data_IF_212801856915
#
_entry.id   IF_212801856915
#
_cell.length_a   1.000
_cell.length_b   1.000
_cell.length_c   1.000
_cell.angle_alpha   90.00
_cell.angle_beta   90.00
_cell.angle_gamma   90.00
#
_symmetry.space_group_name_H-M   'P 1'
#
loop_
_entity.id
_entity.type
_entity.pdbx_description
1 polymer ?
#
# COMPACT_ATOMS: atom_id res chain seq x y z
N UNK A 1 2.45 28.55 6.68
CA UNK A 1 2.57 27.73 5.55
C UNK A 1 3.40 28.71 4.31
N UNK A 2 2.00 29.40 3.79
CA UNK A 2 2.55 30.65 2.64
C UNK A 2 3.48 31.74 3.29
N UNK A 3 3.12 32.66 4.45
CA UNK A 3 3.65 33.56 5.39
C UNK A 3 4.93 32.88 5.95
N UNK A 4 5.20 31.74 5.95
CA UNK A 4 6.12 31.41 6.61
C UNK A 4 7.27 31.24 5.63
N UNK A 5 7.14 30.66 4.21
CA UNK A 5 7.68 30.25 3.43
C UNK A 5 8.06 31.98 2.08
N UNK A 6 7.42 33.21 2.93
CA UNK A 6 7.97 34.54 2.55
C UNK A 6 8.62 35.01 3.26
N UNK A 7 8.63 34.64 4.33
CA UNK A 7 9.17 35.66 5.36
C UNK A 7 10.76 34.42 5.13
N UNK A 8 10.90 33.49 4.97
CA UNK A 8 12.29 33.02 4.76
C UNK A 8 12.84 33.37 3.67
N UNK A 9 12.26 33.49 2.32
CA UNK A 9 12.52 34.48 1.10
C UNK A 9 12.56 35.60 0.88
N UNK A 10 11.99 36.55 2.11
CA UNK A 10 12.57 37.96 2.43
C UNK A 10 13.70 38.05 3.17
N UNK A 11 14.17 37.31 3.93
CA UNK A 11 15.65 37.48 4.83
C UNK A 11 16.41 36.59 4.33
N UNK A 12 16.66 36.04 2.90
CA UNK A 12 17.19 35.32 2.07
C UNK A 12 17.94 33.97 3.26
N UNK A 13 17.24 34.01 3.62
CA UNK A 13 17.58 32.34 4.43
C UNK A 13 17.38 31.34 3.67
N UNK A 14 18.53 30.46 3.09
CA UNK A 14 18.80 29.07 2.96
C UNK A 14 17.23 28.18 3.51
N UNK A 15 16.33 27.70 2.25
CA UNK A 15 14.92 26.85 3.44
C UNK A 15 14.90 25.67 2.25
N UNK A 16 14.47 24.53 2.64
CA UNK A 16 13.64 23.61 1.80
C UNK A 16 12.31 23.46 2.14
N UNK A 17 10.82 23.42 1.17
CA UNK A 17 9.94 22.92 1.55
C UNK A 17 10.04 20.83 1.93
N UNK A 18 9.34 21.25 2.91
CA UNK A 18 8.87 19.12 3.19
C UNK A 18 7.73 18.89 2.78
N UNK A 19 6.71 20.24 2.13
CA UNK A 19 4.80 20.13 1.61
C UNK A 19 5.09 20.17 0.04
N UNK A 20 3.69 19.68 -0.38
CA UNK A 20 3.46 19.89 -2.05
C UNK A 20 2.60 21.08 -1.36
N UNK A 21 2.44 22.31 -1.04
CA UNK A 21 1.55 23.32 -1.21
C UNK A 21 2.04 23.93 -2.11
N UNK A 22 0.84 24.83 -3.18
CA UNK A 22 0.91 25.65 -4.23
C UNK A 22 1.67 26.57 -3.78
N UNK A 23 2.89 27.23 -4.04
CA UNK A 23 3.96 28.63 -3.87
C UNK A 23 4.62 28.59 -5.47
N UNK A 24 4.36 29.88 -6.10
CA UNK A 24 5.85 30.50 -6.86
C UNK A 24 7.02 30.98 -6.34
N UNK A 25 6.99 30.12 -5.12
CA UNK A 25 8.56 30.77 -4.53
C UNK A 25 9.91 29.98 -5.18
N UNK A 26 10.88 30.45 -5.21
CA UNK A 26 11.79 29.57 -5.97
C UNK A 26 12.72 28.53 -5.24
N UNK A 27 11.67 27.65 -4.11
CA UNK A 27 12.33 27.29 -2.70
C UNK A 27 12.51 25.74 -3.47
N UNK A 28 13.32 24.75 -3.67
CA UNK A 28 13.20 23.76 -3.50
C UNK A 28 12.53 22.99 -2.37
N UNK A 29 11.74 21.70 -2.74
CA UNK A 29 11.64 20.63 -1.88
C UNK A 29 11.71 19.55 -1.81
N UNK A 30 11.02 18.84 -0.63
CA UNK A 30 11.71 17.32 -0.81
C UNK A 30 10.22 16.83 -0.03
N UNK A 31 9.84 16.04 -1.30
CA UNK A 31 8.00 15.63 -0.75
C UNK A 31 8.12 14.09 -0.86
N UNK A 32 7.26 13.52 -0.53
CA UNK A 32 6.87 11.83 -1.00
C UNK A 32 6.45 11.63 -2.06
N UNK A 33 6.89 10.43 -2.78
CA UNK A 33 6.43 10.19 -3.90
C UNK A 33 5.59 9.13 -3.61
N UNK A 34 4.23 10.21 -4.38
CA UNK A 34 2.99 9.48 -4.25
C UNK A 34 2.60 9.20 -5.59
N UNK A 35 3.14 8.78 -6.43
CA UNK A 35 3.22 7.96 -7.03
C UNK A 35 4.03 6.60 -6.87
N UNK A 36 4.94 6.35 -6.55
CA UNK A 36 5.12 5.04 -6.08
C UNK A 36 4.03 4.61 -5.16
N UNK A 37 3.46 5.69 -3.60
CA UNK A 37 2.47 5.25 -2.75
C UNK A 37 1.46 4.40 -3.75
N UNK A 38 0.52 5.48 -4.98
CA UNK A 38 -0.47 5.22 -5.68
C UNK A 38 -0.37 3.56 -6.03
N UNK A 39 0.57 3.36 -6.94
CA UNK A 39 0.89 1.78 -7.24
C UNK A 39 1.29 1.33 -6.18
N UNK A 40 2.07 0.83 -5.03
CA UNK A 40 2.15 0.23 -4.06
C UNK A 40 0.59 0.08 -3.73
N UNK A 41 -0.15 0.88 -3.45
CA UNK A 41 -1.68 0.57 -2.99
C UNK A 41 -2.30 -0.23 -4.17
N UNK A 42 -1.98 0.30 -5.48
CA UNK A 42 -2.96 -0.58 -6.24
C UNK A 42 -2.55 -1.86 -6.61
N UNK A 43 -1.02 -2.26 -6.38
CA UNK A 43 -0.38 -3.41 -6.32
C UNK A 43 -0.96 -4.77 -5.39
N UNK A 44 -1.18 -4.05 -4.37
CA UNK A 44 -2.10 -4.85 -3.22
C UNK A 44 -3.18 -5.02 -3.06
N UNK A 45 -4.23 -4.11 -3.68
CA UNK A 45 -5.47 -4.44 -3.75
C UNK A 45 -5.53 -5.64 -4.76
N UNK A 46 -4.94 -5.19 -5.94
CA UNK A 46 -5.40 -5.92 -7.07
C UNK A 46 -4.72 -7.83 -6.82
N UNK A 47 -3.75 -7.75 -5.93
CA UNK A 47 -3.51 -9.28 -5.28
C UNK A 47 -3.94 -9.50 -4.61
N UNK A 48 -4.80 -8.95 -3.51
CA UNK A 48 -5.83 -9.49 -2.97
C UNK A 48 -6.97 -9.73 -3.57
N UNK A 49 -7.22 -9.54 -5.03
CA UNK A 49 -8.15 -9.44 -5.69
C UNK A 49 -9.17 -8.56 -5.91
N UNK A 50 -9.05 -7.25 -5.23
CA UNK A 50 -9.94 -6.47 -4.79
C UNK A 50 -9.78 -5.65 -6.52
N UNK A 51 -10.94 -5.16 -7.33
CA UNK A 51 -11.28 -4.60 -8.38
C UNK A 51 -11.75 -3.27 -8.33
N UNK A 52 -12.24 -3.38 -7.28
CA UNK A 52 -13.22 -1.79 -6.67
C UNK A 52 -12.61 -1.15 -5.52
N UNK A 53 -11.93 0.04 -5.72
CA UNK A 53 -11.70 0.63 -4.57
C UNK A 53 -12.17 1.89 -4.30
N UNK A 54 -12.19 2.49 -3.07
CA UNK A 54 -12.94 3.40 -2.32
C UNK A 54 -12.02 4.31 -1.82
N UNK A 55 -12.49 5.62 -1.82
CA UNK A 55 -11.95 6.43 -1.35
C UNK A 55 -12.79 7.55 -1.49
N UNK A 56 -12.16 8.91 -0.69
CA UNK A 56 -13.18 9.87 -0.17
C UNK A 56 -12.33 11.22 -1.30
N UNK A 57 -13.22 12.66 -1.38
CA UNK A 57 -12.84 13.18 -2.12
C UNK A 57 -11.34 13.85 -1.33
N UNK A 58 -10.34 13.64 -2.66
CA UNK A 58 -9.10 14.14 -2.55
C UNK A 58 -8.78 15.87 -2.30
N UNK A 59 -9.84 16.70 -2.48
CA UNK A 59 -9.94 18.17 -2.39
C UNK A 59 -9.60 18.88 -0.96
N UNK A 60 -9.42 18.31 -0.37
CA UNK A 60 -8.33 18.55 1.07
C UNK A 60 -6.79 19.17 0.82
N UNK A 61 -6.46 18.33 -0.16
CA UNK A 61 -4.52 18.93 -0.40
C UNK A 61 -4.29 18.39 -2.05
N UNK A 62 -3.02 18.81 -2.13
CA UNK A 62 -2.65 18.09 -2.88
C UNK A 62 -1.96 16.88 -3.57
N UNK A 63 -1.18 16.64 -2.08
CA UNK A 63 -0.90 15.35 -1.78
C UNK A 63 -1.89 14.35 -2.14
N UNK A 64 -2.87 14.34 -1.49
CA UNK A 64 -4.19 13.19 -1.13
C UNK A 64 -4.57 13.69 -3.07
N UNK A 65 -4.43 14.46 -4.00
CA UNK A 65 -5.21 14.27 -5.27
C UNK A 65 -4.04 13.86 -5.98
N UNK A 66 -2.49 13.75 -5.79
CA UNK A 66 -1.49 13.23 -6.44
C UNK A 66 -1.82 11.68 -6.05
N UNK A 67 -2.46 11.01 -4.95
CA UNK A 67 -2.05 10.13 -4.29
C UNK A 67 -2.99 9.22 -5.30
N UNK A 68 -4.54 10.09 -5.26
CA UNK A 68 -6.00 9.72 -5.93
C UNK A 68 -5.29 9.25 -7.31
N UNK A 69 -4.86 10.60 -8.34
CA UNK A 69 -4.57 10.38 -9.57
C UNK A 69 -3.95 8.99 -10.09
N UNK A 70 -2.43 8.87 -8.96
CA UNK A 70 -1.79 7.72 -9.47
C UNK A 70 -2.60 6.51 -8.80
N UNK A 71 -3.07 6.32 -8.03
CA UNK A 71 -3.93 4.70 -7.38
C UNK A 71 -4.78 4.70 -8.52
N UNK A 72 -5.44 5.50 -9.34
CA UNK A 72 -6.79 5.72 -10.19
C UNK A 72 -6.17 5.13 -11.64
N UNK A 73 -4.81 5.60 -11.94
CA UNK A 73 -4.08 5.29 -13.05
C UNK A 73 -3.72 3.73 -13.13
N UNK A 74 -3.13 3.42 -11.94
CA UNK A 74 -2.41 1.67 -11.25
C UNK A 74 -3.83 1.06 -11.53
N UNK A 75 -4.65 1.07 -11.08
CA UNK A 75 -6.38 0.22 -10.71
C UNK A 75 -7.06 0.23 -12.12
N UNK A 76 -6.89 1.49 -12.85
CA UNK A 76 -7.95 1.57 -13.97
C UNK A 76 -6.56 0.59 -15.29
N UNK A 77 -5.32 0.41 -15.43
CA UNK A 77 -4.95 -0.22 -16.43
C UNK A 77 -4.64 -1.88 -16.08
N UNK A 78 -5.24 -2.21 -14.89
CA UNK A 78 -5.78 -3.24 -14.48
C UNK A 78 -7.06 -3.64 -14.65
N UNK A 79 -7.98 -3.00 -15.35
CA UNK A 79 -9.12 -3.12 -15.62
C UNK A 79 -9.93 -2.57 -14.15
N UNK A 80 -9.59 -2.36 -13.05
CA UNK A 80 -9.98 -2.15 -11.94
C UNK A 80 -11.11 -1.01 -11.81
N UNK A 81 -11.68 -0.39 -10.88
CA UNK A 81 -12.06 0.74 -11.13
C UNK A 81 -11.94 1.77 -9.28
N UNK A 82 -11.73 3.03 -9.55
CA UNK A 82 -11.60 4.07 -7.93
C UNK A 82 -12.96 4.81 -8.42
N UNK A 83 -13.72 4.73 -6.68
CA UNK A 83 -15.25 5.36 -6.56
C UNK A 83 -14.95 6.44 -5.62
N UNK A 84 -14.68 7.34 -6.07
CA UNK A 84 -15.09 8.55 -4.45
C UNK A 84 -16.22 8.31 -3.67
N UNK A 85 -16.30 7.94 -2.46
CA UNK A 85 -17.09 8.31 -1.57
C UNK A 85 -17.30 10.17 -2.16
N UNK A 86 -18.16 10.81 -2.73
CA UNK A 86 -18.54 12.32 -2.44
C UNK A 86 -19.04 12.89 -0.94
N UNK A 87 -18.37 13.52 0.16
CA UNK A 87 -18.77 14.14 1.12
C UNK A 87 -19.21 15.45 0.45
N UNK A 88 -20.36 15.10 -0.07
CA UNK A 88 -21.04 16.56 0.34
C UNK A 88 -21.18 17.71 1.10
N UNK A 89 -20.29 18.17 1.50
CA UNK A 89 -19.79 19.11 2.30
C UNK A 89 -18.32 19.32 2.33
N UNK A 90 -18.04 20.62 1.99
CA UNK A 90 -16.95 21.35 2.68
C UNK A 90 -16.60 21.40 4.06
N UNK A 91 -15.54 20.85 4.29
CA UNK A 91 -14.72 21.02 5.34
C UNK A 91 -13.43 21.13 4.93
N UNK A 92 -12.56 22.66 5.01
CA UNK A 92 -11.53 22.85 5.34
C UNK A 92 -11.07 21.92 7.22
N UNK A 93 -9.58 21.86 6.68
CA UNK A 93 -8.99 21.17 7.80
C UNK A 93 -9.57 22.05 9.42
N UNK A 94 -10.40 22.71 9.71
CA UNK A 94 -10.74 23.51 10.70
C UNK A 94 -11.83 23.18 11.59
N UNK A 95 -12.74 22.60 11.17
CA UNK A 95 -14.51 21.87 11.78
C UNK A 95 -13.60 20.67 12.62
N UNK A 96 -13.70 20.85 13.86
CA UNK A 96 -13.64 19.13 15.11
C UNK A 96 -14.65 18.87 14.69
N UNK A 97 -15.66 18.67 13.55
CA UNK A 97 -16.60 18.15 13.68
C UNK A 97 -16.58 16.41 13.08
N UNK A 98 -16.10 15.68 13.97
CA UNK A 98 -16.17 14.11 13.48
C UNK A 98 -16.96 13.42 12.81
N UNK A 99 -18.70 13.53 13.22
CA UNK A 99 -19.66 12.72 13.42
C UNK A 99 -20.00 13.12 11.53
N UNK A 100 -19.81 14.42 11.25
CA UNK A 100 -20.46 14.60 10.19
C UNK A 100 -19.93 13.98 8.52
N UNK A 101 -18.50 13.70 8.53
CA UNK A 101 -17.91 13.04 7.89
C UNK A 101 -17.71 11.60 7.89
N UNK A 102 -18.25 10.80 9.53
CA UNK A 102 -18.35 9.42 9.73
C UNK A 102 -19.59 8.95 8.94
N UNK A 103 -20.90 10.01 9.09
CA UNK A 103 -22.09 9.69 8.42
C UNK A 103 -22.17 9.66 6.63
N UNK A 104 -21.37 10.42 5.89
CA UNK A 104 -21.43 10.76 4.95
C UNK A 104 -20.87 9.36 4.20
N UNK A 105 -19.65 8.74 4.63
CA UNK A 105 -18.34 7.28 4.47
C UNK A 105 -19.79 6.36 4.48
N UNK A 106 -20.65 5.76 5.86
CA UNK A 106 -21.45 4.99 5.75
C UNK A 106 -22.64 5.19 4.44
N UNK A 107 -23.27 6.60 4.35
CA UNK A 107 -24.28 6.65 3.54
C UNK A 107 -23.91 6.35 2.43
N UNK A 108 -22.14 7.03 1.76
CA UNK A 108 -21.99 6.44 0.73
C UNK A 108 -22.09 5.06 0.32
N UNK A 109 -21.48 4.10 1.32
CA UNK A 109 -21.42 3.11 1.10
C UNK A 109 -22.74 2.27 1.16
N UNK A 110 -23.97 2.65 1.99
CA UNK A 110 -25.05 1.85 2.05
C UNK A 110 -25.27 2.22 0.28
N UNK A 111 -25.82 3.76 -0.05
CA UNK A 111 -25.86 3.74 -1.19
C UNK A 111 -25.32 2.75 -2.42
N UNK A 112 -23.98 2.74 -2.26
CA UNK A 112 -23.59 1.45 -3.08
C UNK A 112 -23.81 0.47 -3.06
N UNK A 113 -24.39 0.02 -2.25
CA UNK A 113 -24.58 -1.71 -1.37
C UNK A 113 -26.14 -1.84 -2.50
N UNK A 114 -26.77 -0.68 -2.13
CA UNK A 114 -28.44 -0.72 -2.39
C UNK A 114 -28.66 -0.54 -4.12
N UNK A 115 -27.64 0.14 -4.78
CA UNK A 115 -27.55 -0.15 -6.28
C UNK A 115 -27.10 -1.37 -6.70
N UNK A 116 -26.19 -2.02 -6.05
CA UNK A 116 -26.38 -3.69 -6.27
C UNK A 116 -26.89 -4.54 -6.02
N UNK A 117 -28.17 -4.22 -5.19
CA UNK A 117 -28.81 -5.17 -4.47
C UNK A 117 -28.29 -6.27 -3.86
N UNK A 118 -27.68 -5.63 -2.61
CA UNK A 118 -26.77 -5.99 -1.50
C UNK A 118 -26.66 -5.30 -0.25
N UNK A 119 -26.47 -5.78 0.85
CA UNK A 119 -26.32 -5.02 1.68
C UNK A 119 -25.01 -4.67 2.07
N UNK A 120 -24.80 -3.61 3.17
CA UNK A 120 -23.34 -3.19 3.12
C UNK A 120 -22.33 -4.36 4.00
N UNK A 121 -22.79 -5.08 4.97
CA UNK A 121 -22.54 -6.16 5.49
C UNK A 121 -22.06 -7.77 4.18
N UNK A 122 -22.52 -7.28 3.46
CA UNK A 122 -22.60 -8.47 2.28
C UNK A 122 -21.59 -7.90 0.88
N UNK A 123 -20.65 -6.84 1.07
CA UNK A 123 -19.80 -6.40 0.36
C UNK A 123 -18.60 -6.65 0.39
N UNK A 124 -17.62 -6.89 -0.42
CA UNK A 124 -15.84 -7.06 -0.47
C UNK A 124 -15.46 -6.12 -1.35
N UNK A 125 -15.16 -5.08 -0.98
CA UNK A 125 -14.40 -3.20 -1.12
C UNK A 125 -13.29 -2.99 -0.50
N UNK A 126 -12.60 -2.20 -1.37
CA UNK A 126 -11.26 -2.08 -0.50
C UNK A 126 -11.35 -0.63 -0.21
N UNK A 127 -11.09 0.09 0.37
CA UNK A 127 -10.61 1.51 0.62
C UNK A 127 -9.06 2.17 1.16
N UNK A 128 -9.27 2.81 0.51
CA UNK A 128 -7.79 3.73 0.73
C UNK A 128 -7.75 5.24 1.33
N UNK A 129 -7.70 4.96 2.46
CA UNK A 129 -7.65 6.11 3.68
C UNK A 129 -6.29 7.09 3.23
N UNK A 130 -6.18 7.97 2.81
CA UNK A 130 -5.29 8.92 2.64
C UNK A 130 -3.93 9.32 3.50
N UNK A 131 -4.32 8.97 4.80
CA UNK A 131 -3.47 8.57 6.20
C UNK A 131 -3.65 7.76 7.10
N UNK A 132 -3.08 6.98 7.80
CA UNK A 132 -3.36 6.77 8.83
C UNK A 132 -4.49 7.04 10.39
N UNK A 133 -4.54 8.18 10.20
CA UNK A 133 -5.65 8.82 11.05
C UNK A 133 -6.96 8.52 10.46
N UNK A 134 -7.11 9.07 8.89
CA UNK A 134 -8.13 8.64 7.96
C UNK A 134 -8.82 7.09 8.26
N UNK A 135 -7.61 6.18 8.56
CA UNK A 135 -8.08 4.51 8.30
C UNK A 135 -8.52 4.51 9.14
N UNK A 136 -7.79 5.45 10.30
CA UNK A 136 -8.37 4.75 12.15
C UNK A 136 -10.08 4.99 12.22
N UNK A 137 -10.00 6.25 11.92
CA UNK A 137 -11.19 6.78 11.94
C UNK A 137 -12.33 5.75 11.28
N UNK A 138 -11.96 5.43 9.81
CA UNK A 138 -12.80 4.69 9.12
C UNK A 138 -12.87 3.10 9.91
N UNK A 139 -11.81 2.71 10.37
CA UNK A 139 -11.82 1.48 11.41
C UNK A 139 -12.90 1.25 12.49
N UNK A 140 -13.10 2.94 13.00
CA UNK A 140 -13.66 2.35 14.42
C UNK A 140 -15.31 2.95 14.08
N UNK A 141 -15.51 3.83 13.38
CA UNK A 141 -17.50 3.81 12.26
C UNK A 141 -17.28 2.83 11.89
N UNK A 142 -16.64 1.83 11.00
CA UNK A 142 -16.99 0.39 10.45
C UNK A 142 -17.06 0.11 11.14
N UNK A 143 -16.85 -0.39 12.81
CA UNK A 143 -16.58 -1.63 13.98
C UNK A 143 -18.38 -0.99 14.80
N UNK A 144 -18.42 0.76 15.06
CA UNK A 144 -19.80 1.19 15.31
C UNK A 144 -21.10 0.61 14.45
N UNK A 145 -20.93 0.02 12.88
CA UNK A 145 -21.99 -0.30 12.20
C UNK A 145 -21.65 -1.80 12.65
N UNK A 146 -20.98 -2.72 12.82
CA UNK A 146 -20.69 -4.42 12.72
C UNK A 146 -20.32 -4.61 11.64
N UNK A 147 -19.44 -3.87 10.45
CA UNK A 147 -19.04 -4.14 9.44
C UNK A 147 -18.08 -4.56 9.53
N UNK A 148 -17.96 -6.03 9.02
CA UNK A 148 -16.15 -6.53 9.23
C UNK A 148 -15.25 -6.32 8.73
N UNK A 149 -14.00 -5.82 8.91
CA UNK A 149 -12.59 -5.91 8.30
C UNK A 149 -11.91 -6.57 8.45
N UNK A 150 -10.93 -7.01 7.46
CA UNK A 150 -11.20 -7.21 5.95
C UNK A 150 -12.58 -7.66 5.02
N UNK A 151 -13.39 -8.68 5.79
CA UNK A 151 -14.10 -9.16 4.97
C UNK A 151 -15.19 -8.73 4.20
N UNK A 152 -15.39 -7.67 4.30
CA UNK A 152 -16.59 -6.36 4.59
C UNK A 152 -15.80 -5.40 3.47
N UNK A 153 -15.18 -4.66 3.80
CA UNK A 153 -14.27 -3.81 3.85
C UNK A 153 -12.88 -3.33 4.45
N UNK A 154 -11.93 -3.71 3.48
CA UNK A 154 -10.37 -3.39 3.79
C UNK A 154 -9.88 -2.13 3.57
N UNK A 155 -9.72 -1.60 4.47
CA UNK A 155 -8.89 -0.77 5.06
C UNK A 155 -7.08 -0.81 4.92
N UNK A 156 -6.79 0.17 3.73
CA UNK A 156 -5.14 0.24 4.10
C UNK A 156 -4.85 1.91 3.99
N UNK A 157 -3.98 2.10 4.95
CA UNK A 157 -3.43 3.42 5.51
C UNK A 157 -2.22 4.17 4.69
N UNK A 158 -2.13 5.01 4.68
CA UNK A 158 -0.70 5.87 4.73
C UNK A 158 0.06 6.40 5.94
N UNK A 159 1.92 6.42 5.93
CA UNK A 159 2.14 6.73 6.82
C UNK A 159 3.20 5.65 7.97
N UNK A 160 2.69 4.80 8.13
CA UNK A 160 2.71 3.58 9.11
C UNK A 160 2.99 4.17 10.39
N UNK A 161 1.92 4.93 10.87
CA UNK A 161 2.21 5.64 12.31
C UNK A 161 2.12 4.17 13.30
N UNK A 162 2.87 4.10 14.03
CA UNK A 162 2.84 3.16 15.23
C UNK A 162 2.26 3.25 16.04
N UNK A 163 2.05 4.59 16.50
CA UNK A 163 0.44 4.64 17.66
C UNK A 163 -0.65 4.91 17.37
N UNK A 164 -0.56 4.92 16.33
CA UNK A 164 -2.17 4.75 15.49
C UNK A 164 -2.25 3.67 15.92
N UNK A 165 -1.39 2.56 14.93
CA UNK A 165 -1.83 1.03 14.98
C UNK A 165 -1.94 0.44 16.06
N UNK A 166 -0.92 0.66 17.12
CA UNK A 166 -1.47 0.02 19.03
C UNK A 166 -2.54 0.31 19.48
N UNK A 167 -2.87 1.70 18.83
CA UNK A 167 -4.50 2.38 19.71
C UNK A 167 -5.43 1.50 18.93
N UNK A 168 -5.43 0.54 17.83
CA UNK A 168 -6.17 -0.16 17.29
C UNK A 168 -6.63 -1.65 17.41
N UNK A 169 -8.10 -1.87 17.65
CA UNK A 169 -8.78 -3.52 18.13
C UNK A 169 -7.81 -4.30 16.49
N UNK A 170 -8.16 -3.47 15.59
CA UNK A 170 -7.22 -4.56 14.44
C UNK A 170 -6.08 -3.38 13.43
N UNK A 171 -5.06 -4.57 13.70
CA UNK A 171 -3.94 -4.17 13.32
C UNK A 171 -3.56 -3.45 11.41
N UNK A 172 -3.52 -2.14 11.20
CA UNK A 172 -4.07 -1.22 10.35
C UNK A 172 -2.57 -1.40 9.36
N UNK A 173 -2.66 -2.04 8.01
CA UNK A 173 -2.08 -2.32 7.25
C UNK A 173 -1.55 -0.47 6.34
N UNK A 174 -0.74 -0.48 6.08
CA UNK A 174 -0.23 0.76 5.57
C UNK A 174 1.18 1.42 5.34
N UNK A 175 1.24 2.08 4.29
CA UNK A 175 2.29 2.12 3.26
C UNK A 175 3.46 3.45 4.30
N UNK A 176 4.61 2.81 4.64
CA UNK A 176 5.50 3.64 5.17
C UNK A 176 5.97 4.24 4.04
N UNK A 177 5.67 5.71 4.10
CA UNK A 177 6.58 7.24 3.39
C UNK A 177 8.10 7.47 3.72
N UNK A 178 8.77 6.82 4.68
CA UNK A 178 9.65 7.02 5.16
C UNK A 178 10.23 8.44 5.55
N UNK A 179 8.57 8.80 6.63
CA UNK A 179 9.17 10.52 7.08
C UNK A 179 10.55 10.71 7.50
N UNK A 180 11.28 9.84 8.46
CA UNK A 180 12.25 10.32 8.69
C UNK A 180 13.48 10.31 7.72
N UNK A 181 13.85 9.30 6.67
CA UNK A 181 14.52 9.67 5.60
C UNK A 181 14.27 10.54 4.49
N UNK A 182 12.49 11.15 4.97
CA UNK A 182 12.50 12.60 3.89
C UNK A 182 13.10 13.51 4.74
N UNK A 183 12.74 13.84 6.26
CA UNK A 183 13.62 14.75 6.65
C UNK A 183 15.06 14.72 6.88
N UNK A 184 15.62 13.73 6.73
CA UNK A 184 17.58 13.69 6.58
C UNK A 184 17.36 13.81 5.38
N UNK A 185 16.91 13.55 3.89
CA UNK A 185 17.38 13.97 2.73
C UNK A 185 16.46 15.60 3.02
N UNK A 186 15.71 16.11 3.11
CA UNK A 186 15.35 17.59 3.58
C UNK A 186 17.12 18.38 3.89
N UNK A 187 17.34 18.07 5.06
CA UNK A 187 18.43 18.61 5.70
C UNK A 187 19.54 18.11 5.25
N UNK A 188 19.89 17.09 4.36
CA UNK A 188 21.13 17.10 2.92
C UNK A 188 20.88 18.32 2.30
N UNK A 189 20.20 18.31 1.67
CA UNK A 189 20.29 19.50 0.33
C UNK A 189 19.49 20.96 0.88
N UNK A 190 19.35 20.93 2.02
CA UNK A 190 19.50 22.48 2.89
C UNK A 190 20.49 22.45 3.37
N UNK A 191 21.69 22.02 3.53
CA UNK A 191 22.92 21.83 4.13
C UNK A 191 23.84 22.20 2.82
N UNK A 192 23.61 21.90 1.57
CA UNK A 192 24.03 21.88 0.11
C UNK A 192 23.60 23.84 -0.06
N UNK A 193 22.80 24.20 0.22
CA UNK A 193 22.07 25.17 0.16
C UNK A 193 23.35 26.30 1.06
N UNK A 194 22.92 25.80 2.01
CA UNK A 194 23.81 27.04 3.26
C UNK A 194 25.36 26.59 2.58
N UNK A 195 25.88 25.73 2.56
CA UNK A 195 27.28 26.06 1.75
C UNK A 195 27.55 26.52 0.40
N UNK A 196 26.31 27.37 -0.42
CA UNK A 196 26.50 27.53 -2.01
C UNK A 196 27.21 26.36 -3.10
N UNK A 197 26.86 25.03 -2.36
CA UNK A 197 27.01 23.75 -3.63
C UNK A 197 26.04 24.00 -4.47
N UNK A 198 24.56 24.35 -4.32
CA UNK A 198 23.84 24.44 -4.98
C UNK A 198 23.16 25.85 -5.25
N UNK A 199 22.32 26.55 -6.07
CA UNK A 199 21.05 27.36 -6.17
C UNK A 199 19.43 26.68 -5.82
N UNK A 200 18.84 27.34 -5.16
CA UNK A 200 17.50 27.04 -5.06
C UNK A 200 16.56 27.03 -5.90
N UNK A 201 15.90 26.52 -6.66
CA UNK A 201 15.26 26.89 -8.46
C UNK A 201 14.10 26.55 -8.23
N UNK A 202 13.64 26.09 -7.44
CA UNK A 202 12.12 25.54 -7.05
C UNK A 202 11.64 24.06 -7.22
N UNK A 203 12.93 23.24 -7.11
CA UNK A 203 12.81 21.45 -7.83
C UNK A 203 12.32 21.02 -6.80
N UNK A 204 10.87 20.01 -7.66
CA UNK A 204 10.65 19.22 -6.75
C UNK A 204 11.50 17.93 -6.51
N UNK A 205 11.79 17.39 -5.62
CA UNK A 205 12.96 16.33 -4.99
C UNK A 205 11.35 15.31 -4.47
N UNK A 206 11.63 14.06 -5.02
CA UNK A 206 10.74 12.99 -5.17
C UNK A 206 11.37 11.88 -3.55
N UNK A 207 10.92 11.43 -2.68
CA UNK A 207 11.46 10.84 -1.39
C UNK A 207 10.31 9.32 -1.80
N UNK A 208 11.20 8.14 -2.13
CA UNK A 208 10.01 7.00 -2.13
C UNK A 208 9.86 6.40 -0.76
N UNK A 209 8.26 5.94 -0.34
CA UNK A 209 7.94 5.00 0.39
C UNK A 209 9.06 3.61 0.48
N UNK A 210 9.43 3.23 1.72
CA UNK A 210 9.36 2.07 1.97
C UNK A 210 8.90 0.79 1.88
N UNK A 211 7.92 0.64 1.98
CA UNK A 211 7.24 -0.55 1.71
C UNK A 211 5.71 -0.35 2.19
N UNK A 212 4.99 -1.17 1.62
CA UNK A 212 3.47 -1.41 2.38
C UNK A 212 3.59 -2.38 3.46
N UNK A 213 3.22 -2.09 3.92
CA UNK A 213 3.21 -3.01 5.57
C UNK A 213 1.40 -3.66 5.78
N UNK A 214 1.45 -5.27 5.03
CA UNK A 214 0.31 -5.63 5.47
C UNK A 214 0.22 -6.16 6.75
N UNK A 215 -0.82 -5.45 6.98
CA UNK A 215 -1.21 -6.61 8.13
C UNK A 215 -3.25 -6.88 8.29
N UNK A 216 -3.78 -6.77 9.59
CA UNK A 216 -5.34 -7.76 9.86
C UNK A 216 -6.08 -6.72 8.88
N UNK A 217 -6.16 -5.32 8.57
CA UNK A 217 -7.04 -4.23 8.04
C UNK A 217 -7.55 -4.57 6.31
N UNK A 218 -6.49 -5.63 5.69
CA UNK A 218 -6.95 -5.61 4.36
C UNK A 218 -6.45 -7.08 4.07
N UNK A 219 -5.95 -7.70 5.58
CA UNK A 219 -5.64 -9.42 5.30
C UNK A 219 -7.18 -10.59 4.67
N UNK A 220 -7.17 -10.26 3.70
CA UNK A 220 -8.36 -10.90 3.03
C UNK A 220 -8.48 -11.31 1.29
N UNK A 221 -9.16 -12.01 0.49
CA UNK A 221 -9.20 -12.16 -0.58
C UNK A 221 -10.09 -11.59 -1.13
N UNK A 222 -10.29 -10.94 -1.96
CA UNK A 222 -11.96 -10.34 -2.35
C UNK A 222 -11.91 -11.01 -4.13
N UNK A 223 -12.76 -12.85 -3.41
CA UNK A 223 -12.72 -13.21 -4.27
C UNK A 223 -13.98 -14.44 -3.54
N UNK A 224 -15.10 -13.99 -4.71
CA UNK A 224 -16.32 -14.24 -4.41
C UNK A 224 -16.57 -16.26 -4.53
N UNK A 225 -15.52 -16.97 -5.51
CA UNK A 225 -15.10 -18.14 -5.64
C UNK A 225 -14.91 -18.90 -4.60
N UNK A 226 -15.69 -19.42 -3.16
CA UNK A 226 -15.28 -20.37 -2.16
C UNK A 226 -14.69 -20.86 -2.53
N UNK A 227 -14.49 -22.07 -3.75
CA UNK A 227 -13.32 -22.65 -3.54
C UNK A 227 -12.13 -22.24 -3.84
N UNK A 228 -12.03 -20.84 -4.89
CA UNK A 228 -10.70 -19.81 -4.85
C UNK A 228 -10.24 -19.50 -3.66
N UNK A 229 -11.33 -18.81 -2.99
CA UNK A 229 -10.98 -18.20 -1.72
C UNK A 229 -9.93 -18.86 -0.51
N UNK A 230 -10.80 -20.21 -0.57
CA UNK A 230 -10.49 -21.03 0.36
C UNK A 230 -9.02 -21.85 -0.26
N UNK A 231 -9.05 -21.88 -1.47
CA UNK A 231 -7.05 -22.44 -1.94
C UNK A 231 -6.36 -20.99 -1.46
N UNK A 232 -6.32 -20.10 -2.17
CA UNK A 232 -5.53 -19.15 -1.88
C UNK A 232 -5.12 -18.80 -0.07
N UNK A 233 -6.40 -19.43 0.82
CA UNK A 233 -6.16 -19.31 2.23
C UNK A 233 -5.25 -20.44 2.36
N UNK A 234 -5.42 -21.57 1.51
CA UNK A 234 -4.93 -22.78 2.10
C UNK A 234 -3.09 -22.44 1.32
N UNK A 235 -3.00 -21.88 0.26
CA UNK A 235 -1.49 -21.87 -0.07
C UNK A 235 -0.66 -20.49 0.58
N UNK A 236 -1.48 -19.95 1.43
CA UNK A 236 -0.81 -18.83 2.06
C UNK A 236 -0.45 -19.39 3.47
N UNK A 237 -1.28 -20.43 4.30
CA UNK A 237 -0.39 -21.50 5.30
C UNK A 237 0.20 -22.67 5.13
N UNK A 238 0.88 -22.91 3.61
CA UNK A 238 0.95 -23.96 3.39
C UNK A 238 2.32 -23.94 2.13
N UNK A 239 2.72 -22.54 1.70
CA UNK A 239 3.77 -22.42 0.52
C UNK A 239 5.43 -22.97 0.75
N UNK A 240 5.10 -22.80 1.94
CA UNK A 240 6.79 -23.21 2.40
C UNK A 240 6.85 -24.34 2.61
N UNK A 241 5.93 -25.83 2.77
CA UNK A 241 6.48 -26.84 2.82
C UNK A 241 6.64 -27.79 1.20
N UNK A 242 6.92 -26.59 0.44
CA UNK A 242 7.04 -27.05 -1.40
C UNK A 242 5.90 -27.64 -1.63
N UNK A 243 4.93 -27.09 -1.06
CA UNK A 243 3.52 -27.48 -2.68
C UNK A 243 3.39 -27.22 -3.74
N UNK A 244 2.79 -27.96 -4.25
CA UNK A 244 2.16 -27.64 -6.16
C UNK A 244 0.71 -27.13 -6.03
N UNK A 245 0.47 -27.29 -7.21
CA UNK A 245 -0.96 -26.62 -7.89
C UNK A 245 -1.81 -28.11 -7.97
N UNK A 246 -1.07 -29.33 -7.92
CA UNK A 246 -1.84 -30.33 -7.49
C UNK A 246 -2.32 -30.87 -6.16
N UNK A 247 -1.10 -30.46 -4.93
CA UNK A 247 -1.74 -30.49 -3.75
C UNK A 247 -2.81 -29.57 -2.96
N UNK A 248 -3.05 -28.67 -3.36
CA UNK A 248 -4.06 -27.46 -3.13
C UNK A 248 -5.11 -28.26 -4.16
N UNK A 249 -5.20 -28.64 -4.95
CA UNK A 249 -6.62 -29.58 -5.84
C UNK A 249 -6.90 -30.43 -5.29
N UNK A 250 -5.94 -31.21 -4.86
CA UNK A 250 -5.84 -32.77 -3.66
C UNK A 250 -6.80 -32.41 -2.03
N UNK A 251 -6.05 -31.22 -1.82
CA UNK A 251 -6.85 -30.95 -0.61
C UNK A 251 -8.33 -30.27 -0.35
N UNK A 252 -8.69 -29.15 -1.77
CA UNK A 252 -9.84 -29.08 -2.07
C UNK A 252 -10.94 -30.42 -2.48
N UNK A 253 -10.80 -31.55 -2.76
CA UNK A 253 -10.72 -32.80 -3.49
C UNK A 253 -11.59 -32.26 -4.97
N UNK A 254 -10.90 -31.21 -5.42
CA UNK A 254 -11.18 -31.43 -7.22
C UNK A 254 -10.01 -31.69 -7.82
N UNK A 255 -10.58 -31.77 -9.30
CA UNK A 255 -9.16 -32.09 -10.66
C UNK A 255 -8.45 -30.68 -10.18
N UNK A 256 -6.96 -30.74 -10.15
CA UNK A 256 -6.03 -29.66 -10.92
C UNK A 256 -6.51 -28.84 -12.02
N UNK A 257 -6.89 -29.49 -13.27
CA UNK A 257 -7.23 -28.72 -14.29
C UNK A 257 -8.75 -28.11 -13.64
N UNK A 258 -9.69 -28.31 -12.67
CA UNK A 258 -10.79 -27.68 -12.40
C UNK A 258 -10.38 -26.55 -11.51
N UNK A 259 -9.76 -26.78 -10.68
CA UNK A 259 -9.05 -25.72 -9.67
C UNK A 259 -8.16 -24.70 -11.09
N UNK A 260 -7.13 -25.06 -11.92
CA UNK A 260 -7.29 -23.90 -12.60
C UNK A 260 -7.92 -22.89 -13.57
N UNK A 261 -8.48 -23.89 -13.47
CA UNK A 261 -10.16 -23.35 -14.60
C UNK A 261 -10.83 -21.85 -13.88
N UNK A 262 -11.39 -22.63 -11.98
CA UNK A 262 -11.56 -21.49 -11.52
C UNK A 262 -10.90 -20.32 -10.98
N UNK A 263 -9.31 -20.40 -11.03
CA UNK A 263 -8.62 -19.12 -10.55
C UNK A 263 -8.40 -18.63 -11.81
N UNK A 264 -8.49 -18.77 -13.25
CA UNK A 264 -8.41 -18.30 -14.46
C UNK A 264 -10.17 -17.32 -14.44
N UNK A 265 -11.00 -17.94 -14.03
CA UNK A 265 -12.34 -16.86 -13.87
C UNK A 265 -12.21 -16.28 -12.64
N UNK A 266 -11.71 -16.68 -11.84
CA UNK A 266 -11.99 -15.86 -10.38
C UNK A 266 -10.73 -14.74 -9.67
N UNK A 267 -9.91 -14.97 -10.53
CA UNK A 267 -8.64 -14.73 -9.36
C UNK A 267 -7.78 -13.91 -10.68
N UNK A 268 -6.71 -13.19 -10.64
CA UNK A 268 -5.29 -12.89 -11.07
C UNK A 268 -4.43 -13.78 -11.75
N UNK A 269 -4.21 -14.61 -11.11
CA UNK A 269 -2.96 -15.53 -11.29
C UNK A 269 -3.83 -16.76 -10.71
N UNK A 270 -2.55 -18.29 -11.40
CA UNK A 270 -2.59 -19.45 -11.41
C UNK A 270 -2.73 -19.88 -10.23
N UNK A 271 -2.99 -21.27 -9.84
CA UNK A 271 -2.39 -21.62 -8.79
C UNK A 271 -1.20 -21.97 -8.52
N UNK A 272 -0.16 -21.89 -9.43
CA UNK A 272 1.16 -22.46 -9.44
C UNK A 272 2.15 -20.55 -9.47
N UNK A 273 0.97 -20.14 -10.39
CA UNK A 273 1.57 -18.50 -9.90
C UNK A 273 1.82 -17.59 -8.46
N UNK A 274 0.27 -18.32 -8.35
CA UNK A 274 0.16 -17.70 -6.63
C UNK A 274 1.04 -18.46 -5.54
N UNK A 275 1.02 -19.46 -5.49
CA UNK A 275 2.50 -20.49 -4.82
C UNK A 275 3.83 -19.77 -5.45
N UNK A 276 4.27 -19.46 -6.26
CA UNK A 276 5.65 -18.80 -6.66
C UNK A 276 5.79 -16.95 -6.21
N UNK A 277 4.51 -16.38 -5.84
CA UNK A 277 4.46 -15.07 -5.51
C UNK A 277 4.50 -15.27 -4.41
N UNK A 278 4.06 -15.75 -3.64
CA UNK A 278 3.96 -16.04 -2.34
C UNK A 278 5.34 -15.67 -1.46
N UNK A 279 5.82 -17.21 -2.50
CA UNK A 279 7.52 -17.56 -1.66
C UNK A 279 8.45 -16.31 -2.24
N UNK A 280 8.13 -15.97 -3.41
CA UNK A 280 8.63 -14.76 -3.33
C UNK A 280 8.82 -13.59 -2.95
N UNK A 281 7.70 -13.58 -2.36
CA UNK A 281 7.27 -12.27 -1.31
C UNK A 281 7.49 -12.56 0.40
N UNK A 282 7.86 -13.96 0.78
CA UNK A 282 8.26 -14.60 1.80
C UNK A 282 10.32 -13.94 1.97
N UNK A 283 10.91 -14.75 0.33
CA UNK A 283 11.97 -14.68 0.35
C UNK A 283 12.42 -13.04 0.30
N UNK A 284 11.97 -12.10 -0.23
CA UNK A 284 12.05 -10.32 -0.16
C UNK A 284 12.16 -10.17 1.43
N UNK A 285 10.95 -10.64 2.35
CA UNK A 285 11.29 -10.23 3.53
C UNK A 285 12.24 -10.90 4.45
N UNK A 286 12.61 -12.14 4.18
CA UNK A 286 14.03 -12.78 4.65
C UNK A 286 15.23 -11.83 4.19
N UNK A 287 15.22 -11.18 3.00
CA UNK A 287 16.48 -10.17 2.76
C UNK A 287 16.45 -9.34 3.13
N UNK A 288 15.59 -8.59 3.78
CA UNK A 288 15.19 -7.07 4.50
C UNK A 288 15.52 -7.66 5.68
N UNK A 289 15.10 -8.73 6.56
CA UNK A 289 14.92 -8.62 7.95
C UNK A 289 16.24 -9.61 8.34
N UNK A 290 17.20 -10.22 7.55
CA UNK A 290 18.00 -11.33 7.88
C UNK A 290 19.37 -11.03 7.15
N UNK A 291 20.17 -11.83 7.98
CA UNK A 291 21.80 -12.06 6.98
C UNK A 291 21.71 -13.53 6.51
N UNK A 292 21.11 -14.15 6.39
CA UNK A 292 20.42 -15.46 6.52
C UNK A 292 20.92 -16.29 4.99
N UNK A 293 21.74 -17.28 4.77
CA UNK A 293 22.07 -17.95 3.34
C UNK A 293 21.04 -17.96 2.05
N UNK A 294 21.19 -17.68 1.20
CA UNK A 294 20.50 -18.60 0.16
C UNK A 294 20.00 -19.76 -0.23
N UNK A 295 20.97 -20.53 0.65
CA UNK A 295 20.40 -21.77 0.85
C UNK A 295 19.37 -21.91 2.08
N UNK A 296 19.59 -21.19 2.87
CA UNK A 296 18.84 -21.59 4.18
C UNK A 296 16.89 -20.65 3.70
N UNK A 297 16.92 -19.84 3.11
CA UNK A 297 15.83 -18.84 2.51
C UNK A 297 14.99 -19.98 1.59
N UNK A 298 16.02 -20.47 0.87
CA UNK A 298 15.46 -21.58 -0.01
C UNK A 298 14.23 -22.69 1.00
N UNK A 299 15.09 -23.29 1.71
CA UNK A 299 14.82 -24.34 2.38
C UNK A 299 13.40 -24.00 3.31
N UNK A 300 13.39 -22.77 3.80
CA UNK A 300 12.33 -21.93 4.71
C UNK A 300 11.33 -21.62 3.64
N UNK A 301 11.56 -21.49 2.33
CA UNK A 301 10.59 -20.60 1.53
C UNK A 301 9.99 -21.39 0.57
N UNK A 302 10.19 -23.08 1.04
CA UNK A 302 9.78 -23.87 0.35
C UNK A 302 10.06 -24.46 -1.08
N UNK A 303 11.06 -23.60 -1.45
CA UNK A 303 12.52 -24.42 -2.69
C UNK A 303 13.05 -24.98 -2.48
N UNK A 304 13.35 -26.21 -3.75
CA UNK A 304 14.41 -27.36 -3.36
C UNK A 304 15.75 -27.06 -3.79
N UNK A 305 15.42 -25.63 -4.50
CA UNK A 305 17.16 -25.47 -4.78
C UNK A 305 17.14 -24.00 -5.07
N UNK A 306 18.78 -23.55 -4.68
CA UNK A 306 18.59 -21.91 -5.04
C UNK A 306 18.32 -21.50 -6.15
N UNK A 307 18.30 -22.72 -7.29
CA UNK A 307 18.22 -22.22 -8.73
C UNK A 307 16.80 -22.04 -8.57
N UNK A 308 15.84 -22.72 -8.35
CA UNK A 308 14.31 -22.28 -8.34
C UNK A 308 14.17 -21.59 -7.59
N UNK A 309 14.54 -20.70 -6.52
CA UNK A 309 14.63 -19.39 -5.65
C UNK A 309 14.98 -18.72 -6.57
N UNK A 310 15.97 -18.30 -7.50
CA UNK A 310 16.29 -17.27 -8.02
C UNK A 310 15.50 -17.31 -9.45
N UNK A 311 15.16 -18.53 -9.64
CA UNK A 311 14.23 -18.39 -11.06
C UNK A 311 13.04 -18.18 -10.75
N UNK A 312 12.17 -18.33 -9.49
CA UNK A 312 11.01 -17.70 -8.92
C UNK A 312 11.13 -16.28 -8.75
N UNK A 313 12.32 -15.89 -7.84
CA UNK A 313 12.05 -14.48 -7.43
C UNK A 313 12.44 -13.34 -8.71
N UNK A 314 12.80 -13.71 -9.60
CA UNK A 314 12.88 -13.24 -10.89
C UNK A 314 11.91 -12.57 -11.42
N UNK A 315 11.13 -13.95 -11.40
CA UNK A 315 9.74 -13.51 -12.18
C UNK A 315 8.54 -13.40 -11.33
N UNK A 316 9.11 -12.69 -10.39
CA UNK A 316 7.80 -11.53 -9.22
C UNK A 316 8.74 -10.13 -9.40
N UNK A 317 10.20 -9.98 -9.16
CA UNK A 317 10.82 -9.08 -8.99
C UNK A 317 11.50 -8.25 -10.19
N UNK A 318 11.87 -8.96 -11.11
CA UNK A 318 12.64 -8.66 -12.02
C UNK A 318 13.87 -8.77 -11.88
N UNK A 319 14.38 -9.52 -10.55
CA UNK A 319 15.89 -9.03 -10.25
C UNK A 319 16.13 -10.37 -9.70
N UNK A 320 17.75 -10.31 -9.22
CA UNK A 320 17.94 -11.54 -8.43
C UNK A 320 18.07 -11.31 -7.06
N UNK A 321 17.55 -12.46 -6.22
CA UNK A 321 18.04 -11.84 -4.55
C UNK A 321 19.21 -11.11 -4.13
N UNK A 322 20.16 -11.82 -4.96
CA UNK A 322 21.39 -10.85 -4.34
C UNK A 322 21.49 -9.53 -4.92
N UNK A 323 20.92 -8.70 -6.12
CA UNK A 323 20.77 -7.20 -6.48
C UNK A 323 19.60 -6.92 -5.69
N UNK A 324 18.59 -7.20 -5.35
CA UNK A 324 17.81 -7.16 -4.38
C UNK A 324 17.89 -6.74 -3.26
N UNK A 325 18.91 -7.69 -2.45
CA UNK A 325 19.21 -7.39 -0.83
C UNK A 325 20.16 -6.38 -1.08
N UNK A 326 21.56 -6.27 -2.39
CA UNK A 326 22.64 -5.00 -2.12
C UNK A 326 21.71 -3.48 -2.54
N UNK A 327 20.33 -3.92 -2.74
CA UNK A 327 20.00 -2.20 -3.12
C UNK A 327 18.90 -1.94 -1.59
N UNK A 328 18.74 -2.71 -1.33
CA UNK A 328 18.04 -2.55 0.75
C UNK A 328 19.54 -2.00 1.12
N UNK A 329 20.75 -2.59 1.12
CA UNK A 329 21.68 -2.45 1.98
C UNK A 329 22.05 -1.17 1.68
N UNK A 330 22.14 -0.66 0.49
CA UNK A 330 22.62 0.61 0.29
C UNK A 330 21.70 1.82 0.19
N UNK A 331 20.36 1.45 0.53
CA UNK A 331 19.05 2.20 1.07
C UNK A 331 19.30 2.78 2.30
N UNK A 332 19.84 1.75 3.21
CA UNK A 332 19.68 1.87 4.45
C UNK A 332 21.27 2.66 4.95
N UNK A 333 21.67 3.03 4.32
CA UNK A 333 22.99 4.03 4.66
C UNK A 333 23.69 3.13 5.40
N UNK A 334 24.10 2.60 5.76
CA UNK A 334 25.12 0.94 6.58
C UNK A 334 26.67 1.32 5.59
N UNK A 335 26.42 2.33 4.60
CA UNK A 335 28.23 2.46 4.18
C UNK A 335 28.84 4.40 4.38
N UNK A 336 28.08 4.61 5.44
CA UNK A 336 28.55 5.62 6.14
C UNK A 336 28.86 5.83 7.89
N UNK A 337 30.05 4.76 8.11
CA UNK A 337 30.20 4.54 9.37
C UNK A 337 31.74 4.34 8.71
#
# INVERSE_FOLDING_TARGET
TEKTIELFSKYEKPAIDLGLNNHDLPIDRVVTDNQQIGKLAADHFRDQGYREIFTISPEASLMHKERYEYLKKYVEADDGKVTIINNAGKTSHEAFGFDLIDSQIIEGLKSVAKQRNTTFENMSIAFFAYDDVMAAQLIRILSQYNVKIPENVAVLGINNDELINVGLNISLSSIDCDLEGLGAKGAIELNKLMNKEIKSSGKIIRHPPKKLIARQSTDSYAVNNKLVAGALNWINCNFQKGIFAADVAKAFNVTQQGLQKAFNDHYIRTPGQEIRYRRAKAVANLLECTDVTLNEIAKNCGYYSVDTLISGFKAVYNQTPGRYRQQITKEIGLDII
#
